data_IF_885157014595
#
_entry.id   IF_885157014595
#
_cell.length_a   1.000
_cell.length_b   1.000
_cell.length_c   1.000
_cell.angle_alpha   90.00
_cell.angle_beta   90.00
_cell.angle_gamma   90.00
#
_symmetry.space_group_name_H-M   'P 1'
#
loop_
_entity.id
_entity.type
_entity.pdbx_description
1 polymer ?
#
# COMPACT_ATOMS: atom_id res chain seq x y z
N UNK A 1 -6.11 10.39 -18.33
CA UNK A 1 -7.01 9.51 -18.01
C UNK A 1 -5.85 8.61 -17.94
N UNK A 2 -4.62 8.07 -18.86
CA UNK A 2 -3.35 7.67 -18.57
C UNK A 2 -2.61 7.30 -16.76
N UNK A 3 -2.38 8.93 -16.39
CA UNK A 3 -1.78 9.32 -14.93
C UNK A 3 -2.90 8.40 -13.80
N UNK A 4 -4.59 8.37 -14.35
CA UNK A 4 -5.05 7.82 -12.96
C UNK A 4 -5.02 6.39 -13.50
N UNK A 5 -5.08 6.04 -14.20
CA UNK A 5 -4.81 4.52 -14.60
C UNK A 5 -3.64 3.73 -13.91
N UNK A 6 -2.29 4.32 -14.07
CA UNK A 6 -1.48 4.07 -13.21
C UNK A 6 -1.28 4.00 -12.16
N UNK A 7 -1.80 5.20 -11.35
CA UNK A 7 -2.21 5.12 -10.01
C UNK A 7 -3.27 4.18 -9.35
N UNK A 8 -4.00 3.89 -10.57
CA UNK A 8 -5.29 3.15 -9.96
C UNK A 8 -4.13 1.31 -9.92
N UNK A 9 -3.58 1.24 -10.83
CA UNK A 9 -2.56 -0.02 -10.95
C UNK A 9 -1.42 -0.33 -9.61
N UNK A 10 -0.85 0.99 -9.18
CA UNK A 10 -0.13 1.58 -8.42
C UNK A 10 -1.09 1.15 -6.66
N UNK A 11 -2.55 1.85 -6.84
CA UNK A 11 -3.21 1.58 -5.46
C UNK A 11 -3.50 -0.45 -5.45
N UNK A 12 -3.37 -1.10 -6.43
CA UNK A 12 -3.73 -2.28 -6.78
C UNK A 12 -2.76 -2.91 -6.20
N UNK A 13 -1.22 -3.05 -7.07
CA UNK A 13 -0.13 -3.21 -6.02
C UNK A 13 -0.15 -3.09 -4.06
N UNK A 14 -0.64 -1.81 -3.60
CA UNK A 14 -0.17 -1.66 -2.33
C UNK A 14 -1.58 -2.39 -1.50
N UNK A 15 -3.16 -2.76 -2.42
CA UNK A 15 -4.07 -3.83 -1.90
C UNK A 15 -3.77 -5.18 -1.65
N UNK A 16 -2.53 -5.52 -2.91
CA UNK A 16 -2.22 -6.70 -2.66
C UNK A 16 -1.24 -7.52 -1.66
N UNK A 17 -0.20 -6.15 -1.80
CA UNK A 17 0.70 -6.19 -0.68
C UNK A 17 0.96 -5.89 0.23
N UNK A 18 -0.23 -5.43 0.67
CA UNK A 18 -0.55 -5.18 2.47
C UNK A 18 -1.66 -6.03 2.84
N UNK A 19 -2.32 -6.72 1.70
CA UNK A 19 -3.38 -8.02 2.04
C UNK A 19 -2.34 -9.30 2.76
N UNK A 20 -3.21 -9.88 4.07
CA UNK A 20 -3.06 -11.10 4.37
C UNK A 20 -2.75 -12.31 3.63
N UNK A 21 -2.19 -13.20 3.70
CA UNK A 21 -1.82 -14.35 3.28
C UNK A 21 -0.63 -14.26 1.73
N UNK A 22 -0.81 -15.10 0.98
CA UNK A 22 -0.02 -15.43 -0.37
C UNK A 22 -0.14 -13.80 -1.30
N UNK A 23 0.45 -13.00 -1.60
CA UNK A 23 0.29 -12.55 -2.60
C UNK A 23 0.53 -12.81 -4.14
N UNK A 24 -0.48 -12.96 -5.01
CA UNK A 24 -0.17 -13.29 -6.60
C UNK A 24 -0.75 -12.46 -7.49
N UNK A 25 -0.01 -12.22 -8.52
CA UNK A 25 -0.53 -11.54 -9.39
C UNK A 25 0.22 -11.86 -10.87
N UNK A 26 -0.13 -11.76 -12.01
CA UNK A 26 0.04 -12.26 -12.97
C UNK A 26 1.37 -11.65 -13.30
N UNK A 27 2.64 -12.35 -13.88
CA UNK A 27 3.57 -12.06 -14.42
C UNK A 27 3.31 -11.18 -15.82
N UNK A 28 4.19 -9.92 -15.74
CA UNK A 28 3.91 -8.66 -16.39
C UNK A 28 2.60 -7.52 -16.29
N UNK A 29 2.14 -7.63 -14.90
CA UNK A 29 1.18 -6.77 -14.41
C UNK A 29 2.00 -5.81 -14.05
N UNK A 30 3.42 -6.15 -13.16
CA UNK A 30 4.45 -5.04 -12.79
C UNK A 30 4.76 -4.08 -13.60
N UNK A 31 4.63 -4.29 -15.15
CA UNK A 31 4.69 -3.56 -16.60
C UNK A 31 3.79 -3.38 -17.11
N UNK A 32 2.91 -3.51 -16.42
CA UNK A 32 1.57 -3.29 -17.67
C UNK A 32 1.33 -3.99 -18.25
N UNK A 33 1.73 -5.35 -18.88
CA UNK A 33 1.17 -6.30 -19.70
C UNK A 33 0.51 -6.15 -20.45
N UNK A 34 -0.32 -5.98 -21.83
CA UNK A 34 -1.61 -6.36 -22.10
C UNK A 34 -1.83 -7.59 -23.25
N UNK A 35 -3.12 -8.44 -22.59
CA UNK A 35 -3.56 -8.95 -23.83
C UNK A 35 -4.90 -8.16 -24.87
N UNK A 36 -4.59 -6.93 -24.81
CA UNK A 36 -5.44 -5.97 -26.33
C UNK A 36 -6.61 -6.18 -25.83
N UNK A 37 -7.42 -6.60 -24.76
CA UNK A 37 -8.72 -6.64 -24.79
C UNK A 37 -9.60 -7.90 -24.61
N UNK A 38 -8.36 -8.81 -24.69
CA UNK A 38 -9.03 -10.42 -25.21
C UNK A 38 -8.68 -10.78 -23.54
N UNK A 39 -10.08 -11.29 -23.28
CA UNK A 39 -10.11 -12.28 -21.66
C UNK A 39 -9.76 -13.33 -21.46
N UNK A 40 -9.15 -14.19 -22.46
CA UNK A 40 -8.68 -15.60 -22.70
C UNK A 40 -7.42 -16.05 -23.64
N UNK A 41 -6.24 -15.75 -23.31
CA UNK A 41 -5.35 -16.47 -23.88
C UNK A 41 -4.94 -17.93 -23.82
N UNK A 42 -5.62 -18.56 -23.40
CA UNK A 42 -5.69 -19.64 -23.26
C UNK A 42 -5.31 -20.29 -24.54
N UNK A 43 -4.12 -21.22 -24.78
CA UNK A 43 -4.00 -21.84 -26.29
C UNK A 43 -3.41 -20.82 -27.33
N UNK A 44 -2.86 -19.46 -27.02
CA UNK A 44 -2.55 -18.62 -28.05
C UNK A 44 -1.20 -18.18 -27.75
N UNK A 45 -0.51 -18.57 -28.66
CA UNK A 45 0.84 -19.28 -29.03
C UNK A 45 1.41 -17.52 -29.68
N UNK A 46 1.39 -16.18 -29.33
CA UNK A 46 1.40 -15.18 -29.96
C UNK A 46 1.53 -14.12 -28.81
N UNK A 47 1.56 -12.58 -29.30
CA UNK A 47 1.58 -11.25 -28.44
C UNK A 47 0.66 -10.73 -27.81
N UNK A 48 -0.57 -11.79 -27.89
CA UNK A 48 -1.62 -11.64 -26.76
C UNK A 48 -1.06 -12.68 -25.38
N UNK A 49 -0.68 -13.58 -25.37
CA UNK A 49 -0.26 -14.23 -24.39
C UNK A 49 0.79 -13.68 -24.05
N UNK A 50 2.14 -13.22 -24.68
CA UNK A 50 3.54 -13.00 -24.76
C UNK A 50 3.66 -11.56 -23.69
N UNK A 51 4.88 -11.71 -23.07
CA UNK A 51 5.24 -10.74 -22.32
C UNK A 51 5.89 -9.61 -23.18
N UNK A 52 5.25 -8.50 -23.50
CA UNK A 52 6.45 -7.10 -23.86
C UNK A 52 7.31 -6.80 -23.17
N UNK A 53 8.41 -7.15 -23.01
CA UNK A 53 9.54 -6.38 -22.50
C UNK A 53 9.93 -4.95 -22.55
N UNK A 54 9.20 -4.34 -23.79
CA UNK A 54 9.62 -3.18 -24.16
C UNK A 54 8.84 -2.17 -23.35
N UNK A 55 7.76 -2.71 -22.63
CA UNK A 55 6.57 -1.97 -21.98
C UNK A 55 7.23 -1.97 -20.48
N UNK A 56 8.68 -2.53 -20.00
CA UNK A 56 8.87 -2.06 -18.58
C UNK A 56 9.61 -0.62 -18.80
N UNK A 57 9.80 -0.14 -19.91
CA UNK A 57 10.80 1.12 -20.28
C UNK A 57 9.99 2.08 -19.96
N UNK A 58 8.56 1.96 -20.60
CA UNK A 58 7.24 2.87 -20.41
C UNK A 58 6.94 2.98 -19.28
N UNK A 59 6.93 2.00 -18.50
CA UNK A 59 6.19 1.83 -17.54
C UNK A 59 6.85 1.62 -16.38
N UNK A 60 7.91 2.24 -15.99
CA UNK A 60 9.39 1.80 -15.35
C UNK A 60 8.95 2.39 -13.46
N UNK A 61 8.03 3.38 -13.63
CA UNK A 61 7.71 3.51 -12.24
C UNK A 61 6.43 2.84 -11.64
N UNK A 62 5.84 2.12 -12.54
CA UNK A 62 4.64 0.75 -11.74
C UNK A 62 5.78 -0.53 -11.54
N UNK A 63 7.07 -0.75 -12.49
CA UNK A 63 7.60 -1.75 -11.80
C UNK A 63 8.49 -1.47 -10.52
N UNK A 64 9.08 -0.21 -10.40
CA UNK A 64 9.87 0.02 -8.97
C UNK A 64 9.05 0.31 -8.47
N UNK A 65 7.68 0.95 -8.16
CA UNK A 65 6.65 0.77 -7.45
C UNK A 65 6.40 -0.65 -6.86
N UNK A 66 6.28 -1.56 -7.50
CA UNK A 66 5.85 -2.58 -7.49
C UNK A 66 6.90 -3.74 -6.63
N UNK A 67 8.29 -3.74 -7.29
CA UNK A 67 9.77 -4.10 -6.34
C UNK A 67 9.95 -3.39 -4.90
N UNK A 68 9.64 -1.76 -4.52
CA UNK A 68 9.55 -1.34 -3.47
C UNK A 68 8.49 -1.84 -2.31
N UNK A 69 7.30 -2.29 -3.00
CA UNK A 69 5.88 -2.77 -2.38
C UNK A 69 6.44 -4.15 -1.75
N UNK A 70 6.88 -4.98 -2.84
CA UNK A 70 7.59 -6.38 -2.38
C UNK A 70 8.67 -6.34 -1.39
N UNK A 71 9.49 -5.15 -1.42
CA UNK A 71 10.70 -5.33 0.02
C UNK A 71 9.91 -4.61 1.03
N UNK A 72 8.95 -3.83 1.13
CA UNK A 72 7.89 -3.66 1.88
C UNK A 72 7.51 -4.32 2.80
N UNK A 73 6.63 -5.34 1.46
CA UNK A 73 5.75 -6.71 2.65
C UNK A 73 7.00 -7.21 3.32
N UNK A 74 8.35 -7.72 2.76
CA UNK A 74 9.20 -8.24 3.33
C UNK A 74 9.77 -7.87 4.42
N UNK A 75 10.19 -6.59 5.02
CA UNK A 75 10.75 -5.93 5.78
C UNK A 75 9.41 -5.86 6.82
N UNK A 76 8.07 -5.61 7.04
CA UNK A 76 7.03 -6.11 7.30
C UNK A 76 6.58 -7.24 7.87
N UNK A 77 6.88 -8.21 8.43
CA UNK A 77 6.39 -9.91 8.49
C UNK A 77 4.49 -9.51 9.18
N UNK A 78 4.43 -8.35 9.71
CA UNK A 78 2.86 -8.43 10.46
C UNK A 78 1.82 -8.40 8.87
N UNK A 79 2.61 -7.74 7.81
CA UNK A 79 1.62 -8.03 6.51
C UNK A 79 1.61 -9.30 6.05
N UNK A 80 2.36 -10.22 6.43
CA UNK A 80 1.96 -11.85 5.73
C UNK A 80 2.22 -12.99 6.21
N UNK A 81 2.66 -12.56 8.00
CA UNK A 81 2.26 -13.76 8.42
C UNK A 81 1.88 -13.23 10.27
N UNK A 82 1.22 -14.02 10.64
CA UNK A 82 1.15 -13.99 12.69
C UNK A 82 2.16 -13.59 12.99
N UNK A 83 2.50 -12.33 13.69
CA UNK A 83 4.09 -12.37 14.52
C UNK A 83 3.25 -12.69 16.27
N UNK A 84 4.15 -12.36 16.89
CA UNK A 84 3.61 -12.22 18.66
C UNK A 84 3.10 -10.35 18.49
N UNK A 85 1.92 -10.65 19.08
CA UNK A 85 1.63 -9.34 20.13
C UNK A 85 2.34 -8.59 19.82
N UNK A 86 2.23 -6.93 19.57
CA UNK A 86 2.93 -5.78 19.65
C UNK A 86 2.93 -5.28 21.14
N UNK A 87 3.65 -5.44 21.95
CA UNK A 87 4.14 -4.70 23.33
C UNK A 87 3.37 -3.25 23.93
N UNK A 88 2.91 -2.60 23.12
CA UNK A 88 2.07 -1.47 23.07
C UNK A 88 0.19 -1.92 22.99
N UNK A 89 0.22 -3.09 23.04
CA UNK A 89 -0.87 -3.71 23.55
C UNK A 89 -2.03 -3.33 22.02
N UNK A 90 -1.24 -2.42 20.79
CA UNK A 90 -2.56 -2.70 19.59
C UNK A 90 -2.67 -3.70 19.44
N UNK A 91 -4.08 -4.08 18.54
CA UNK A 91 -4.28 -5.70 18.25
C UNK A 91 -3.81 -5.69 16.97
N UNK A 92 -3.47 -6.89 16.71
CA UNK A 92 -2.74 -7.39 15.26
C UNK A 92 -3.34 -6.87 13.68
N UNK A 93 -4.86 -6.88 13.72
CA UNK A 93 -5.44 -6.05 12.71
C UNK A 93 -6.45 -5.39 12.95
N UNK A 94 -7.04 -4.20 12.70
CA UNK A 94 -7.74 -3.08 13.23
C UNK A 94 -8.10 -3.02 11.73
N UNK A 95 -9.76 -2.62 11.73
CA UNK A 95 -10.51 -1.83 10.50
C UNK A 95 -11.11 -0.28 11.15
N UNK A 96 -10.48 0.62 10.15
CA UNK A 96 -10.57 2.14 10.35
C UNK A 96 -11.56 2.67 9.04
N UNK A 97 -12.69 3.37 9.32
CA UNK A 97 -13.21 4.05 8.30
C UNK A 97 -13.42 5.51 8.57
N UNK A 98 -12.60 6.55 8.04
CA UNK A 98 -12.17 7.59 8.64
C UNK A 98 -11.90 8.35 10.02
N UNK A 99 -11.96 6.80 10.99
CA UNK A 99 -11.72 7.43 12.85
C UNK A 99 -11.48 5.87 12.96
N UNK A 100 -10.86 5.97 14.28
CA UNK A 100 -10.08 4.96 14.78
C UNK A 100 -11.15 3.96 15.00
N UNK A 101 -10.65 2.56 14.95
CA UNK A 101 -11.64 1.32 15.52
C UNK A 101 -13.06 1.61 14.92
N UNK A 102 -13.39 2.46 13.91
CA UNK A 102 -14.82 2.65 13.35
C UNK A 102 -14.62 1.56 11.93
N UNK A 103 -15.37 0.73 12.00
CA UNK A 103 -15.36 -0.48 10.94
C UNK A 103 -16.66 -0.23 10.42
N UNK A 104 -17.45 0.44 10.63
CA UNK A 104 -18.98 0.10 10.18
C UNK A 104 -18.64 0.36 8.53
N UNK A 105 -19.12 -0.32 7.46
CA UNK A 105 -19.39 -0.18 6.40
C UNK A 105 -20.57 -0.12 5.68
N UNK A 106 -20.84 0.88 4.97
CA UNK A 106 -22.16 0.45 3.95
C UNK A 106 -22.08 1.31 2.52
N UNK A 107 -23.10 1.32 2.11
CA UNK A 107 -22.97 1.24 0.20
C UNK A 107 -21.94 2.55 -0.07
N UNK A 108 -22.40 3.53 0.68
CA UNK A 108 -21.59 5.01 0.43
C UNK A 108 -19.95 5.07 1.35
N UNK A 109 -19.46 3.80 1.90
CA UNK A 109 -18.47 3.76 2.19
C UNK A 109 -17.36 4.01 1.06
N UNK A 110 -16.44 4.72 0.95
CA UNK A 110 -15.64 5.22 -0.08
C UNK A 110 -13.65 4.87 0.76
N UNK A 111 -14.13 4.77 1.52
CA UNK A 111 -12.73 4.84 2.42
C UNK A 111 -12.31 4.01 3.29
N UNK A 112 -11.45 2.75 3.27
CA UNK A 112 -11.07 1.97 4.43
C UNK A 112 -9.74 2.20 4.61
N UNK A 113 -9.39 2.02 5.71
CA UNK A 113 -8.00 2.18 6.76
C UNK A 113 -8.27 0.89 7.48
N UNK A 114 -6.74 0.04 7.27
CA UNK A 114 -6.63 -0.36 8.49
C UNK A 114 -5.09 -0.86 8.95
N UNK A 115 -5.51 -1.21 10.03
CA UNK A 115 -3.73 -1.29 10.66
C UNK A 115 -3.68 -2.60 10.94
N UNK A 116 -2.17 -2.91 10.74
CA UNK A 116 -1.04 -4.24 11.52
C UNK A 116 -0.67 -3.81 12.61
N UNK A 117 -0.68 -4.43 13.69
CA UNK A 117 1.01 -4.24 14.54
C UNK A 117 1.31 -5.30 15.31
N UNK A 118 2.29 -5.65 15.56
CA UNK A 118 3.32 -7.02 15.75
C UNK A 118 4.38 -6.45 16.07
N UNK A 119 5.15 -7.54 16.24
CA UNK A 119 6.46 -7.53 16.40
C UNK A 119 7.37 -7.76 15.25
N UNK A 120 8.45 -7.13 14.70
CA UNK A 120 9.22 -6.97 13.61
C UNK A 120 10.15 -8.20 13.72
N UNK A 121 10.65 -8.35 12.56
CA UNK A 121 10.94 -9.71 12.15
C UNK A 121 11.96 -10.30 13.11
N UNK A 122 13.03 -9.71 13.98
CA UNK A 122 13.67 -9.72 15.05
C UNK A 122 13.38 -9.76 16.49
N UNK A 123 11.85 -9.99 16.65
CA UNK A 123 11.55 -10.03 18.13
C UNK A 123 11.90 -8.76 18.85
N UNK A 124 12.29 -7.59 18.06
CA UNK A 124 12.91 -6.77 19.27
C UNK A 124 12.20 -5.42 19.45
N UNK A 125 11.16 -5.11 18.36
CA UNK A 125 10.47 -3.77 18.32
C UNK A 125 9.25 -3.99 17.60
N UNK A 126 8.14 -3.47 18.14
CA UNK A 126 6.76 -3.32 17.66
C UNK A 126 7.11 -2.94 16.16
N UNK A 127 6.45 -3.10 15.26
CA UNK A 127 6.34 -3.26 13.92
C UNK A 127 4.77 -2.74 13.92
N UNK A 128 4.52 -1.20 13.57
CA UNK A 128 2.92 -0.71 13.13
C UNK A 128 2.94 -0.23 11.46
N UNK A 129 2.09 -0.97 10.98
CA UNK A 129 1.81 -0.08 9.96
C UNK A 129 0.08 0.22 9.04
N UNK A 130 0.00 1.13 9.05
CA UNK A 130 -1.38 1.92 8.79
C UNK A 130 -1.62 2.04 7.34
N UNK A 131 -3.06 1.36 6.69
CA UNK A 131 -2.78 1.37 5.17
C UNK A 131 -4.19 2.00 5.10
N UNK A 132 -4.44 3.09 4.34
CA UNK A 132 -5.59 3.68 3.83
C UNK A 132 -5.51 4.08 2.24
N UNK A 133 -7.08 3.33 2.11
CA UNK A 133 -7.03 3.78 0.75
C UNK A 133 -8.60 4.22 0.29
N UNK A 134 -8.38 5.33 -0.46
CA UNK A 134 -9.95 6.39 -0.72
C UNK A 134 -10.15 6.01 -2.41
N UNK A 135 -11.37 5.31 -2.42
CA UNK A 135 -11.78 5.14 -4.09
C UNK A 135 -12.71 6.06 -4.82
N UNK A 136 -12.72 7.27 -3.88
CA UNK A 136 -14.10 8.59 -3.81
C UNK A 136 -12.73 9.53 -5.02
N UNK A 137 -13.64 10.38 -5.51
CA UNK A 137 -12.90 11.70 -6.71
C UNK A 137 -12.78 12.72 -5.77
N UNK A 138 -12.72 12.98 -4.28
CA UNK A 138 -12.42 13.99 -3.27
C UNK A 138 -11.57 13.47 -2.59
N UNK A 139 -10.25 14.25 -1.84
CA UNK A 139 -9.95 14.33 -1.09
C UNK A 139 -10.54 13.35 0.36
N UNK A 140 -10.42 12.66 0.90
CA UNK A 140 -10.91 12.38 2.30
C UNK A 140 -9.90 12.38 3.56
N UNK A 141 -10.03 12.94 4.84
CA UNK A 141 -9.56 12.66 5.67
C UNK A 141 -9.42 11.66 6.98
N UNK A 142 -8.15 11.15 6.89
CA UNK A 142 -8.36 9.70 8.00
C UNK A 142 -7.69 10.44 9.66
N UNK A 143 -8.34 9.79 10.53
CA UNK A 143 -8.01 10.19 11.56
C UNK A 143 -7.44 8.60 12.33
N UNK A 144 -5.73 8.93 12.45
CA UNK A 144 -4.96 7.93 12.45
C UNK A 144 -5.14 7.32 14.49
N UNK A 145 -5.25 5.87 14.42
CA UNK A 145 -4.96 5.43 15.49
C UNK A 145 -3.98 6.04 16.49
N UNK A 146 -3.69 6.19 17.78
CA UNK A 146 -2.88 6.76 18.47
C UNK A 146 -2.23 5.93 19.22
N UNK A 147 -0.68 6.27 18.88
CA UNK A 147 0.73 5.91 18.35
C UNK A 147 0.60 5.67 20.74
N UNK A 148 1.70 4.54 20.73
CA UNK A 148 2.54 4.36 22.03
C UNK A 148 3.20 6.53 22.05
N UNK A 149 3.46 6.56 23.48
CA UNK A 149 4.26 7.81 23.89
C UNK A 149 5.78 7.83 23.13
N UNK A 150 6.23 9.18 22.43
CA UNK A 150 7.51 8.65 21.92
C UNK A 150 7.54 8.32 20.50
N UNK A 151 6.05 7.79 19.49
CA UNK A 151 5.88 7.18 18.75
C UNK A 151 5.27 8.53 17.43
N UNK A 152 5.94 8.30 16.02
CA UNK A 152 4.93 9.61 15.48
C UNK A 152 4.65 8.34 14.16
N UNK A 153 3.54 9.06 13.28
CA UNK A 153 3.02 8.51 11.32
C UNK A 153 4.58 8.83 10.72
N UNK A 154 4.92 8.17 10.30
CA UNK A 154 5.40 8.15 8.57
C UNK A 154 4.93 7.90 7.21
N UNK A 155 5.00 8.58 6.75
CA UNK A 155 4.20 8.25 5.43
C UNK A 155 4.91 7.81 4.28
N UNK A 156 5.13 6.87 4.28
CA UNK A 156 5.94 5.76 3.53
C UNK A 156 5.80 5.71 2.15
N UNK A 157 4.04 5.76 1.35
CA UNK A 157 3.44 5.45 0.12
C UNK A 157 2.39 6.77 0.23
N UNK A 158 2.19 6.91 -0.98
CA UNK A 158 1.37 7.87 -1.89
C UNK A 158 1.35 7.87 -3.09
N UNK A 159 0.25 7.02 -3.27
CA UNK A 159 -0.22 6.91 -5.09
C UNK A 159 -0.53 7.73 -5.99
N UNK A 160 -0.64 9.02 -5.13
CA UNK A 160 -0.85 10.23 -5.99
C UNK A 160 -0.02 10.87 -6.30
N UNK A 161 1.04 10.90 -5.34
CA UNK A 161 2.28 11.66 -6.13
C UNK A 161 3.10 11.15 -7.29
N UNK A 162 3.93 11.72 -8.54
CA UNK A 162 4.43 10.73 -8.93
C UNK A 162 5.96 11.14 -8.26
N UNK A 163 6.19 9.43 -8.71
CA UNK A 163 7.50 9.32 -7.81
C UNK A 163 8.53 9.71 -9.01
N UNK A 164 9.25 10.56 -8.82
CA UNK A 164 10.63 11.07 -10.17
C UNK A 164 11.79 9.48 -9.98
N UNK A 165 12.16 9.00 -11.39
CA UNK A 165 12.71 7.89 -11.71
C UNK A 165 13.90 7.63 -10.38
N UNK A 166 14.51 7.80 -9.91
CA UNK A 166 15.28 7.98 -8.96
C UNK A 166 15.07 8.70 -7.23
N UNK A 167 13.79 8.61 -7.17
CA UNK A 167 13.34 8.63 -6.08
C UNK A 167 12.84 7.38 -4.86
N UNK A 168 13.81 6.84 -4.43
CA UNK A 168 12.83 5.69 -3.33
C UNK A 168 12.09 6.54 -2.66
N UNK A 169 10.74 5.57 -2.59
CA UNK A 169 9.56 6.30 -2.22
C UNK A 169 9.72 6.72 0.01
N UNK A 170 10.52 5.87 0.02
CA UNK A 170 11.51 5.73 1.76
C UNK A 170 11.50 7.30 1.90
N UNK A 171 12.31 7.80 0.93
CA UNK A 171 12.84 9.16 1.15
C UNK A 171 11.94 10.24 1.40
N UNK A 172 10.13 9.88 0.88
CA UNK A 172 9.41 10.66 1.58
C UNK A 172 9.47 10.87 2.93
N UNK A 173 9.89 12.22 3.34
CA UNK A 173 9.62 12.32 4.91
C UNK A 173 8.86 12.98 5.15
N UNK A 174 7.85 12.67 5.40
CA UNK A 174 6.42 13.46 5.64
C UNK A 174 5.61 12.58 6.74
N UNK A 175 5.84 13.71 7.86
CA UNK A 175 5.23 12.67 9.24
C UNK A 175 3.94 13.67 9.66
N UNK A 176 3.07 12.77 10.27
CA UNK A 176 1.86 13.03 10.88
C UNK A 176 1.55 12.68 12.17
N UNK A 177 0.76 13.34 13.53
CA UNK A 177 0.74 12.71 14.29
C UNK A 177 -0.84 11.89 14.57
N UNK A 178 -1.70 12.59 13.91
CA UNK A 178 -3.26 12.40 14.36
C UNK A 178 -3.88 11.90 13.13
N UNK A 179 -3.56 12.57 12.34
CA UNK A 179 -4.45 12.87 11.13
C UNK A 179 -3.92 12.66 9.64
N UNK A 180 -4.20 12.57 8.13
CA UNK A 180 -3.64 12.29 6.84
C UNK A 180 -4.71 12.57 6.47
N UNK A 181 -4.59 13.25 5.26
CA UNK A 181 -5.68 13.51 3.75
C UNK A 181 -5.37 12.00 2.65
N UNK A 182 -6.12 11.52 3.10
CA UNK A 182 -6.24 10.15 1.43
C UNK A 182 -6.38 11.13 0.32
N UNK A 183 -5.65 11.39 -0.68
CA UNK A 183 -6.13 12.14 -1.82
C UNK A 183 -6.72 11.35 -2.70
N UNK A 184 -7.81 11.60 -3.85
CA UNK A 184 -8.42 11.11 -4.52
C UNK A 184 -8.22 9.85 -5.42
N UNK A 185 -8.95 8.35 -5.04
CA UNK A 185 -8.89 7.37 -6.09
C UNK A 185 -6.83 7.28 -5.47
N UNK A 186 -6.90 7.08 -4.40
CA UNK A 186 -5.66 6.85 -4.04
C UNK A 186 -5.32 5.98 -2.69
N UNK A 187 -4.07 5.62 -2.49
CA UNK A 187 -3.83 4.81 -1.40
C UNK A 187 -2.08 5.82 -0.31
N UNK A 188 -2.63 5.37 0.80
CA UNK A 188 -1.32 5.99 1.33
C UNK A 188 -1.16 4.79 2.55
N UNK A 189 0.19 4.95 2.53
CA UNK A 189 0.81 3.58 3.74
C UNK A 189 1.91 4.65 4.67
N UNK A 190 1.35 4.56 6.06
CA UNK A 190 2.44 5.05 6.93
C UNK A 190 2.93 3.77 7.78
N UNK A 191 4.00 4.42 8.75
CA UNK A 191 4.47 3.49 9.66
C UNK A 191 4.91 4.04 10.50
N UNK A 192 5.04 3.56 11.85
CA UNK A 192 5.31 4.54 13.53
C UNK A 192 6.57 4.08 13.20
N UNK A 193 7.37 5.08 13.13
CA UNK A 193 8.51 5.29 13.55
C UNK A 193 8.78 6.00 15.11
N UNK A 194 10.20 5.40 15.99
CA UNK A 194 10.14 6.78 16.66
C UNK A 194 10.28 8.03 16.56
N UNK A 195 10.16 9.02 17.72
CA UNK A 195 10.29 10.11 17.49
C UNK A 195 11.72 10.84 17.96
N UNK A 196 12.59 11.23 16.63
CA UNK A 196 13.73 11.55 17.49
C UNK A 196 13.99 12.93 17.55
N UNK A 197 13.70 13.30 19.24
CA UNK A 197 14.06 14.59 19.74
C UNK A 197 15.63 14.73 19.44
#
# INVERSE_FOLDING_TARGET
VEGLRRRLVKNAFAALLCSRGPAMFLAGDEFCNTQFGNNNAYCQDNIISWLDWNRLEEYREIHDFARFMIHFRKAHPILRKDTKLAECGLPLISIHNGEPYRNHTDFNTHLIGIMYAGRNAEDTEDDIVFYAMNSYWEPLPVTLPKLPQGMRWKIVVNTNCEYADDHDPAEQTEYTWNQVQVPSRSTVILVAEKDEQ
#
